data_IF_765720431689
#
_entry.id   IF_765720431689
#
_cell.length_a   1.000
_cell.length_b   1.000
_cell.length_c   1.000
_cell.angle_alpha   90.00
_cell.angle_beta   90.00
_cell.angle_gamma   90.00
#
_symmetry.space_group_name_H-M   'P 1'
#
loop_
_entity.id
_entity.type
_entity.pdbx_description
1 polymer ?
#
# COMPACT_ATOMS: atom_id res chain seq x y z
N UNK A 1 20.79 36.40 35.69
CA UNK A 1 19.64 35.82 36.45
C UNK A 1 19.35 34.74 35.27
N UNK A 2 18.70 33.65 35.89
CA UNK A 2 18.49 32.54 34.93
C UNK A 2 16.95 32.31 35.07
N UNK A 3 16.09 32.32 33.80
CA UNK A 3 14.68 32.39 34.29
C UNK A 3 14.66 30.97 33.88
N UNK A 4 14.23 29.92 35.12
CA UNK A 4 13.76 28.89 34.75
C UNK A 4 12.38 28.46 34.67
N UNK A 5 12.15 28.22 33.23
CA UNK A 5 10.62 27.51 32.70
C UNK A 5 10.35 26.89 33.49
N UNK A 6 8.89 26.57 34.06
CA UNK A 6 8.91 25.81 35.23
C UNK A 6 8.69 24.00 34.66
N UNK A 7 9.48 23.79 33.31
CA UNK A 7 9.22 22.27 33.73
C UNK A 7 10.75 21.86 33.24
N UNK A 8 12.19 22.82 33.38
CA UNK A 8 13.26 22.23 34.09
C UNK A 8 14.25 21.41 32.54
N UNK A 9 13.75 20.93 31.75
CA UNK A 9 14.12 20.21 30.66
C UNK A 9 14.59 20.95 29.93
N UNK A 10 16.63 20.92 29.91
CA UNK A 10 17.49 21.30 28.69
C UNK A 10 17.68 20.24 28.31
N UNK A 11 16.72 20.46 27.08
CA UNK A 11 17.12 19.61 26.30
C UNK A 11 18.75 19.61 25.60
N UNK A 12 19.93 19.24 25.53
CA UNK A 12 21.03 19.42 25.25
C UNK A 12 20.78 19.21 23.50
N UNK A 13 21.53 19.96 22.82
CA UNK A 13 21.54 20.08 21.37
C UNK A 13 21.74 18.73 20.21
N UNK A 14 22.73 17.51 21.05
CA UNK A 14 22.79 16.42 20.80
C UNK A 14 21.57 16.05 20.91
N UNK A 15 20.58 15.76 21.67
CA UNK A 15 19.39 15.21 21.73
C UNK A 15 18.17 16.08 21.15
N UNK A 16 18.41 17.20 20.65
CA UNK A 16 17.33 17.81 19.79
C UNK A 16 17.51 17.50 18.31
N UNK A 17 18.36 17.04 17.82
CA UNK A 17 19.24 16.73 16.43
C UNK A 17 18.79 15.15 16.54
N UNK A 18 18.61 14.43 17.66
CA UNK A 18 18.50 12.85 17.70
C UNK A 18 16.57 13.21 17.67
N UNK A 19 15.99 13.93 18.48
CA UNK A 19 14.82 13.46 18.15
C UNK A 19 14.44 14.35 16.64
N UNK A 20 14.98 15.01 16.57
CA UNK A 20 14.68 15.81 14.69
C UNK A 20 14.61 14.64 14.02
N UNK A 21 15.90 14.01 13.71
CA UNK A 21 15.98 12.84 12.87
C UNK A 21 15.03 11.74 13.39
N UNK A 22 14.74 11.35 14.12
CA UNK A 22 13.73 10.60 14.43
C UNK A 22 12.43 10.99 13.77
N UNK A 23 11.74 12.51 14.60
CA UNK A 23 10.99 12.83 14.30
C UNK A 23 10.41 12.75 12.72
N UNK A 24 11.52 12.99 11.80
CA UNK A 24 11.59 13.28 10.05
C UNK A 24 11.23 11.69 9.50
N UNK A 25 11.83 10.63 10.50
CA UNK A 25 12.08 9.52 9.89
C UNK A 25 10.77 8.89 9.67
N UNK A 26 10.39 8.78 11.22
CA UNK A 26 8.68 8.35 11.51
C UNK A 26 7.84 9.23 10.48
N UNK A 27 7.67 10.44 10.46
CA UNK A 27 6.37 11.63 9.52
C UNK A 27 7.00 10.84 7.81
N UNK A 28 8.30 10.93 7.61
CA UNK A 28 8.30 10.11 6.15
C UNK A 28 7.56 8.63 5.85
N UNK A 29 7.97 7.69 7.30
CA UNK A 29 7.22 6.28 6.81
C UNK A 29 5.38 6.66 6.91
N UNK A 30 4.85 7.66 7.85
CA UNK A 30 3.73 7.80 7.87
C UNK A 30 3.18 8.48 6.76
N UNK A 31 3.82 9.72 5.93
CA UNK A 31 3.99 9.76 4.29
C UNK A 31 3.65 8.74 3.68
N UNK A 32 4.43 7.81 3.53
CA UNK A 32 4.12 6.95 2.58
C UNK A 32 3.35 5.35 2.79
N UNK A 33 2.98 5.36 4.11
CA UNK A 33 1.66 4.66 4.43
C UNK A 33 0.44 5.60 3.80
N UNK A 34 0.10 6.66 4.21
CA UNK A 34 -0.97 7.50 3.83
C UNK A 34 -0.93 7.30 2.32
N UNK A 35 0.04 7.82 1.83
CA UNK A 35 0.05 7.68 0.12
C UNK A 35 0.24 6.22 -0.70
N UNK A 36 0.40 5.49 0.07
CA UNK A 36 0.45 3.96 -0.74
C UNK A 36 -1.07 3.63 -0.49
N UNK A 37 -2.16 4.07 0.81
CA UNK A 37 -3.58 3.61 0.98
C UNK A 37 -4.12 4.20 -0.12
N UNK A 38 -3.78 5.74 -0.08
CA UNK A 38 -4.57 6.77 -0.79
C UNK A 38 -4.87 5.90 -2.33
N UNK A 39 -3.40 6.07 -3.07
CA UNK A 39 -3.13 5.86 -4.00
C UNK A 39 -3.59 4.25 -4.88
N UNK A 40 -4.38 3.14 -3.89
CA UNK A 40 -4.33 2.30 -3.87
C UNK A 40 -6.20 2.22 -4.14
N UNK A 41 -6.44 3.46 -3.52
CA UNK A 41 -7.80 3.49 -3.98
C UNK A 41 -8.61 3.69 -5.74
N UNK A 42 -7.43 4.10 -6.32
CA UNK A 42 -7.26 4.80 -7.37
C UNK A 42 -7.27 3.85 -8.53
N UNK A 43 -7.96 3.85 -9.39
CA UNK A 43 -7.36 2.59 -11.00
C UNK A 43 -6.15 3.70 -11.50
N UNK A 44 -6.81 4.69 -11.95
CA UNK A 44 -6.31 5.64 -13.19
C UNK A 44 -4.71 6.01 -12.68
N UNK A 45 -4.04 6.55 -13.49
CA UNK A 45 -2.43 6.45 -13.09
C UNK A 45 -2.61 8.35 -13.03
N UNK A 46 -3.60 8.99 -13.61
CA UNK A 46 -3.86 10.61 -13.10
C UNK A 46 -3.94 10.65 -11.81
N UNK A 47 -5.62 9.86 -11.29
CA UNK A 47 -6.16 9.53 -9.93
C UNK A 47 -4.87 9.39 -8.68
N UNK A 48 -4.38 8.18 -9.29
CA UNK A 48 -2.92 8.41 -8.39
C UNK A 48 -2.57 9.25 -7.93
N UNK A 49 -1.70 10.23 -9.18
CA UNK A 49 -1.46 11.33 -8.45
C UNK A 49 -1.35 12.37 -7.92
N UNK A 50 -3.01 12.09 -8.16
CA UNK A 50 -3.86 13.31 -7.07
C UNK A 50 -4.11 12.42 -6.02
N UNK A 51 -4.28 11.48 -5.58
CA UNK A 51 -4.52 11.24 -4.16
C UNK A 51 -2.86 11.43 -3.71
N UNK A 52 -1.85 10.21 -4.50
CA UNK A 52 -0.67 10.65 -3.67
C UNK A 52 -0.77 12.40 -3.57
N UNK A 53 -0.74 13.34 -3.50
CA UNK A 53 -0.38 14.21 -3.51
C UNK A 53 -1.45 14.62 -2.24
N UNK A 54 -2.45 14.43 -2.20
CA UNK A 54 -3.55 14.57 -1.17
C UNK A 54 -2.94 13.73 -0.28
N UNK A 55 -2.88 13.08 -0.38
CA UNK A 55 -1.83 11.75 1.18
C UNK A 55 -0.91 13.09 1.17
N UNK A 56 0.41 13.65 0.72
CA UNK A 56 1.36 14.49 1.47
C UNK A 56 0.41 15.65 1.82
N UNK A 57 -0.51 16.17 1.51
CA UNK A 57 -1.01 17.22 1.74
C UNK A 57 -1.80 17.10 3.12
N UNK A 58 -2.65 15.76 3.43
CA UNK A 58 -3.07 15.43 4.68
C UNK A 58 -2.18 15.26 6.18
N UNK A 59 -0.75 14.98 5.43
CA UNK A 59 -0.06 14.48 6.85
C UNK A 59 0.99 15.81 6.58
N UNK A 60 1.43 16.69 6.16
CA UNK A 60 1.89 17.56 6.50
C UNK A 60 1.18 18.40 7.09
N UNK A 61 -0.60 19.14 6.48
CA UNK A 61 -0.98 19.35 7.27
C UNK A 61 -1.23 19.27 9.03
N UNK A 62 -1.13 17.81 9.18
CA UNK A 62 -1.48 16.96 10.33
C UNK A 62 -0.22 17.66 11.47
N UNK A 63 0.58 17.37 10.84
CA UNK A 63 2.42 17.98 11.62
C UNK A 63 2.08 19.30 12.14
N UNK A 64 1.50 20.52 10.76
CA UNK A 64 1.29 21.41 11.34
C UNK A 64 -0.24 21.90 12.24
N UNK A 65 -1.06 21.08 12.48
CA UNK A 65 -2.56 21.93 13.26
C UNK A 65 -2.06 21.65 14.49
N UNK A 66 -1.65 20.41 14.27
CA UNK A 66 -1.77 20.12 15.74
C UNK A 66 -0.54 20.65 16.74
N UNK A 67 0.57 21.08 16.43
CA UNK A 67 1.66 22.21 17.07
C UNK A 67 1.02 23.63 17.42
N UNK A 68 0.38 24.11 16.42
CA UNK A 68 -0.56 25.14 16.29
C UNK A 68 -1.51 25.25 17.35
N UNK A 69 -2.20 24.09 17.21
CA UNK A 69 -3.35 24.12 18.10
C UNK A 69 -2.77 24.15 19.89
N UNK A 70 -1.60 23.03 20.04
CA UNK A 70 -1.24 24.18 21.54
C UNK A 70 -0.97 25.40 21.79
N UNK A 71 -0.37 25.98 20.58
CA UNK A 71 0.32 27.14 20.63
C UNK A 71 -0.79 28.36 21.40
N UNK A 72 -2.31 27.64 20.06
CA UNK A 72 -3.21 28.70 20.61
C UNK A 72 -3.84 28.89 21.99
N UNK A 73 -3.71 26.82 22.67
CA UNK A 73 -4.17 27.02 23.78
C UNK A 73 -3.67 27.59 25.05
N UNK A 74 -2.26 27.64 24.56
CA UNK A 74 -1.41 28.17 25.09
C UNK A 74 -1.57 29.68 25.55
N UNK A 75 -1.89 30.47 24.18
CA UNK A 75 -2.18 32.16 24.06
C UNK A 75 -3.44 32.43 24.48
N UNK A 76 -4.43 31.66 25.22
CA UNK A 76 -5.86 31.66 25.70
C UNK A 76 -6.80 31.57 24.21
N UNK A 77 -6.05 30.94 23.36
CA UNK A 77 -7.20 31.72 22.14
C UNK A 77 -7.94 30.32 21.89
N UNK A 78 -8.64 29.67 22.91
CA UNK A 78 -9.18 28.31 23.05
C UNK A 78 -10.25 28.29 22.11
N UNK A 79 -11.23 29.08 21.52
CA UNK A 79 -11.86 28.73 19.90
C UNK A 79 -11.26 27.97 19.13
N UNK A 80 -9.96 29.21 18.55
CA UNK A 80 -9.15 28.71 17.94
C UNK A 80 -8.29 27.44 17.83
N UNK A 81 -7.63 27.01 19.19
CA UNK A 81 -7.33 25.55 19.41
C UNK A 81 -7.44 25.02 18.90
N UNK A 82 -9.22 24.46 19.47
CA UNK A 82 -10.16 23.74 19.78
C UNK A 82 -10.47 23.28 17.98
N UNK A 83 -10.75 24.71 17.50
CA UNK A 83 -10.82 24.50 15.60
C UNK A 83 -9.77 23.19 15.15
N UNK A 84 -8.30 23.92 15.13
CA UNK A 84 -7.40 23.05 15.11
C UNK A 84 -7.17 21.89 15.79
N UNK A 85 -6.91 21.80 16.93
CA UNK A 85 -7.21 20.37 17.40
C UNK A 85 -8.11 19.45 17.13
N UNK A 86 -9.82 19.47 16.54
CA UNK A 86 -10.39 18.72 16.14
C UNK A 86 -9.85 18.45 14.80
N UNK A 87 -9.32 19.09 13.70
CA UNK A 87 -8.87 18.88 12.52
C UNK A 87 -7.59 18.00 12.65
N UNK A 88 -6.52 18.65 13.80
CA UNK A 88 -5.51 17.73 13.49
C UNK A 88 -5.92 16.11 14.37
N UNK A 89 -7.06 16.06 15.42
CA UNK A 89 -7.44 15.00 15.77
C UNK A 89 -8.08 14.02 14.33
N UNK A 90 -8.68 15.13 13.34
CA UNK A 90 -9.48 13.59 12.53
C UNK A 90 -8.39 13.70 11.28
N UNK A 91 -6.90 14.35 11.25
CA UNK A 91 -6.04 13.93 10.25
C UNK A 91 -5.37 12.62 11.13
N UNK A 92 -5.01 12.97 12.33
CA UNK A 92 -4.70 11.52 13.24
C UNK A 92 -5.29 10.08 12.73
N UNK A 93 -6.39 10.23 13.29
CA UNK A 93 -7.48 9.52 12.80
C UNK A 93 -7.32 8.67 11.42
N UNK A 94 -7.41 9.71 10.23
CA UNK A 94 -7.29 9.17 8.74
C UNK A 94 -5.93 8.48 8.51
N UNK A 95 -4.52 9.10 9.17
CA UNK A 95 -3.48 8.19 9.14
C UNK A 95 -3.34 6.87 10.03
N UNK A 96 -4.41 7.40 11.03
CA UNK A 96 -3.77 5.59 11.84
C UNK A 96 -4.67 4.74 10.47
N UNK A 97 -6.13 5.22 10.71
CA UNK A 97 -6.83 3.87 9.77
C UNK A 97 -5.74 3.50 8.48
N UNK A 98 -4.99 4.56 7.88
CA UNK A 98 -4.60 4.37 6.57
C UNK A 98 -3.32 3.49 7.10
N UNK A 99 -2.65 3.82 7.87
CA UNK A 99 -1.34 3.13 8.97
C UNK A 99 -1.58 1.11 8.88
N UNK A 100 -2.99 1.37 9.33
CA UNK A 100 -3.65 -0.30 9.76
C UNK A 100 -3.48 -1.05 8.56
N UNK A 101 -4.49 0.01 7.30
CA UNK A 101 -5.06 -0.89 6.39
C UNK A 101 -4.05 -0.89 5.50
N UNK A 102 -2.56 -0.38 5.40
CA UNK A 102 -1.86 -0.66 4.86
C UNK A 102 -0.97 -2.22 5.18
N UNK A 103 -0.38 -2.15 6.58
CA UNK A 103 -0.22 -3.47 7.62
C UNK A 103 -0.68 -4.49 7.00
N UNK A 104 -2.01 -4.42 7.69
CA UNK A 104 -2.65 -5.76 7.15
C UNK A 104 -3.37 -5.88 5.86
N UNK A 105 -3.26 -4.89 4.79
CA UNK A 105 -2.91 -5.69 3.53
C UNK A 105 -1.43 -5.97 3.32
N UNK A 106 -0.50 -5.84 3.40
CA UNK A 106 0.58 -5.99 3.45
C UNK A 106 1.38 -7.44 3.87
N UNK A 107 0.67 -7.93 5.00
CA UNK A 107 0.76 -8.76 5.75
C UNK A 107 -0.23 -9.93 4.59
N UNK A 108 -1.49 -9.71 4.30
CA UNK A 108 -2.29 -10.21 3.47
C UNK A 108 -2.08 -10.86 2.34
N UNK A 109 -0.68 -9.99 1.52
CA UNK A 109 -0.75 -10.11 0.45
C UNK A 109 0.56 -11.11 0.44
N UNK A 110 1.77 -10.93 2.11
CA UNK A 110 3.18 -11.90 1.79
C UNK A 110 2.11 -13.12 1.76
N UNK A 111 1.05 -13.47 2.67
CA UNK A 111 0.56 -14.74 3.43
C UNK A 111 0.59 -14.61 2.49
N UNK A 112 -0.79 -14.62 1.32
CA UNK A 112 -1.03 -15.19 0.13
C UNK A 112 -0.14 -15.79 -0.66
N UNK A 113 1.06 -14.59 -0.96
CA UNK A 113 2.16 -14.99 -1.76
C UNK A 113 3.34 -16.17 -0.96
N UNK A 114 2.89 -16.35 0.19
CA UNK A 114 3.54 -17.33 1.23
C UNK A 114 2.78 -18.90 0.34
N UNK A 115 1.20 -18.48 0.55
CA UNK A 115 0.62 -19.98 0.59
C UNK A 115 0.71 -20.15 -0.89
N UNK A 116 0.74 -19.47 -1.84
CA UNK A 116 0.82 -19.79 -3.64
C UNK A 116 2.18 -20.27 -3.66
N UNK A 117 3.69 -19.67 -3.03
CA UNK A 117 4.71 -20.48 -3.13
C UNK A 117 5.52 -22.17 -2.41
N UNK A 118 4.17 -22.22 -2.24
CA UNK A 118 4.03 -23.59 -0.49
C UNK A 118 4.13 -24.61 -1.47
N UNK A 119 4.77 -25.92 -1.00
CA UNK A 119 4.78 -27.18 -1.89
C UNK A 119 3.26 -27.54 -1.78
N UNK A 120 2.67 -27.68 -1.01
CA UNK A 120 1.57 -27.95 -0.90
C UNK A 120 0.45 -27.62 -1.67
N UNK A 121 0.20 -26.15 -1.56
CA UNK A 121 -0.39 -25.47 -2.73
C UNK A 121 -0.18 -25.82 -4.33
N UNK A 122 0.83 -26.08 -4.83
CA UNK A 122 1.64 -26.49 -5.77
C UNK A 122 1.30 -27.73 -6.08
N UNK A 123 1.61 -28.74 -4.74
CA UNK A 123 0.99 -30.46 -5.28
C UNK A 123 -0.07 -30.03 -5.30
N UNK A 124 -1.46 -29.77 -4.74
CA UNK A 124 -2.76 -29.76 -4.84
C UNK A 124 -3.09 -29.00 -6.31
N UNK A 125 -2.21 -28.15 -6.66
CA UNK A 125 -3.07 -27.19 -7.98
C UNK A 125 -2.06 -28.39 -9.46
N UNK A 126 -0.82 -28.59 -9.22
CA UNK A 126 -0.35 -29.88 -10.04
C UNK A 126 -1.04 -31.30 -10.20
N UNK A 127 -2.33 -31.92 -9.24
CA UNK A 127 -3.39 -32.35 -9.19
C UNK A 127 -4.87 -32.26 -9.89
N UNK A 128 -4.74 -30.81 -9.78
CA UNK A 128 -6.05 -30.23 -10.24
C UNK A 128 -5.72 -30.22 -11.45
N UNK A 129 -4.53 -29.84 -11.99
CA UNK A 129 -4.27 -29.53 -13.51
C UNK A 129 -4.49 -31.07 -14.30
N UNK A 130 -4.04 -31.89 -13.61
CA UNK A 130 -3.97 -33.90 -14.06
C UNK A 130 -5.10 -33.98 -13.94
N UNK A 131 -6.23 -33.53 -13.18
CA UNK A 131 -7.86 -33.82 -12.76
C UNK A 131 -8.62 -33.59 -14.32
N UNK A 132 -8.06 -31.86 -14.29
CA UNK A 132 -8.67 -31.26 -15.86
C UNK A 132 -8.45 -31.68 -16.96
N UNK A 133 -7.33 -32.59 -17.13
CA UNK A 133 -6.33 -32.95 -18.41
C UNK A 133 -7.57 -34.41 -18.73
N UNK A 134 -7.75 -35.21 -17.38
CA UNK A 134 -8.41 -36.81 -17.19
C UNK A 134 -9.62 -36.31 -18.00
N UNK A 135 -10.50 -35.27 -17.45
CA UNK A 135 -11.61 -34.93 -17.52
C UNK A 135 -11.95 -34.42 -19.34
N UNK A 136 -11.12 -33.48 -19.47
CA UNK A 136 -11.04 -33.36 -21.21
C UNK A 136 -11.03 -34.04 -22.06
N UNK A 137 -9.73 -35.45 -21.36
CA UNK A 137 -10.01 -36.37 -22.36
C UNK A 137 -11.18 -37.19 -22.16
N UNK A 138 -11.56 -37.46 -20.70
CA UNK A 138 -12.82 -38.24 -20.77
C UNK A 138 -14.27 -37.74 -22.10
N UNK A 139 -13.96 -36.15 -21.64
CA UNK A 139 -15.64 -36.04 -22.65
C UNK A 139 -15.15 -35.53 -23.98
N UNK A 140 -13.54 -35.37 -23.99
CA UNK A 140 -13.47 -35.73 -25.61
C UNK A 140 -13.90 -37.18 -26.43
N UNK A 141 -13.48 -38.36 -25.95
CA UNK A 141 -13.44 -39.39 -25.88
C UNK A 141 -15.16 -39.84 -26.04
N UNK A 142 -15.92 -39.68 -24.82
CA UNK A 142 -17.18 -39.85 -24.86
C UNK A 142 -17.93 -38.96 -25.97
N UNK A 143 -17.63 -37.76 -26.45
CA UNK A 143 -18.07 -36.90 -27.53
C UNK A 143 -17.79 -37.63 -28.65
N UNK A 144 -16.53 -38.52 -29.18
CA UNK A 144 -16.40 -39.51 -30.50
C UNK A 144 -17.21 -40.64 -30.28
N UNK A 145 -17.61 -41.40 -29.12
CA UNK A 145 -18.30 -42.46 -28.37
C UNK A 145 -20.12 -42.53 -28.71
N UNK A 146 -20.15 -40.98 -28.81
CA UNK A 146 -21.35 -40.68 -28.71
C UNK A 146 -22.21 -40.39 -30.10
N UNK A 147 -21.33 -40.59 -30.78
CA UNK A 147 -21.37 -40.04 -32.59
C UNK A 147 -20.99 -42.23 -33.11
N UNK A 148 -20.73 -43.06 -32.86
CA UNK A 148 -20.36 -43.97 -32.97
C UNK A 148 -21.86 -45.14 -33.40
N UNK A 149 -21.61 -45.48 -35.03
CA UNK A 149 -22.83 -46.47 -35.20
C UNK A 149 -22.40 -47.58 -34.56
N UNK A 150 -22.10 -48.12 -33.59
CA UNK A 150 -22.48 -49.06 -32.67
C UNK A 150 -22.76 -49.25 -31.56
N UNK A 151 -23.98 -49.43 -31.26
CA UNK A 151 -24.43 -49.48 -29.56
C UNK A 151 -23.87 -49.06 -28.79
N UNK A 152 -23.16 -50.69 -28.44
CA UNK A 152 -22.24 -50.99 -27.57
C UNK A 152 -20.57 -49.57 -26.84
N UNK A 153 -20.56 -49.20 -28.32
CA UNK A 153 -19.43 -47.82 -27.87
C UNK A 153 -20.65 -46.55 -27.33
N UNK A 154 -21.60 -46.54 -28.06
CA UNK A 154 -22.26 -45.13 -27.53
C UNK A 154 -22.77 -45.46 -26.21
N UNK A 155 -23.25 -46.47 -25.55
CA UNK A 155 -23.69 -46.73 -24.58
C UNK A 155 -22.36 -46.75 -23.62
N UNK A 156 -20.74 -46.81 -23.87
CA UNK A 156 -19.81 -46.09 -22.84
C UNK A 156 -19.48 -45.12 -22.54
N UNK A 157 -20.27 -44.23 -23.81
CA UNK A 157 -19.68 -42.45 -23.57
C UNK A 157 -20.91 -42.44 -22.07
N UNK A 158 -21.73 -42.93 -22.02
CA UNK A 158 -22.15 -42.55 -20.47
C UNK A 158 -21.57 -42.36 -19.03
N UNK A 159 -20.59 -43.62 -19.35
CA UNK A 159 -20.02 -44.05 -18.43
C UNK A 159 -18.51 -43.78 -18.26
N UNK A 160 -18.02 -42.53 -19.41
CA UNK A 160 -17.13 -41.97 -19.32
C UNK A 160 -17.36 -40.58 -18.69
N UNK A 161 -18.63 -39.75 -19.33
CA UNK A 161 -19.60 -39.08 -18.73
C UNK A 161 -19.38 -38.70 -17.33
N UNK A 162 -20.20 -40.19 -16.60
CA UNK A 162 -20.22 -39.93 -14.96
C UNK A 162 -18.46 -40.22 -14.37
N UNK A 163 -17.48 -40.93 -15.17
CA UNK A 163 -16.09 -40.53 -14.31
C UNK A 163 -15.36 -39.48 -15.16
N UNK A 164 -16.13 -38.51 -15.43
CA UNK A 164 -16.07 -37.23 -15.89
C UNK A 164 -16.18 -36.54 -14.67
N UNK A 165 -17.57 -36.26 -14.27
CA UNK A 165 -18.57 -35.60 -13.57
C UNK A 165 -17.50 -35.99 -11.73
N UNK A 166 -17.38 -37.52 -11.26
CA UNK A 166 -16.72 -37.98 -10.75
C UNK A 166 -15.65 -37.20 -10.34
N UNK A 167 -14.33 -37.44 -10.62
CA UNK A 167 -13.34 -36.30 -10.96
C UNK A 167 -13.47 -35.02 -10.58
N UNK A 168 -14.97 -34.32 -11.32
CA UNK A 168 -14.98 -32.75 -11.16
C UNK A 168 -15.72 -32.73 -9.41
N UNK A 169 -16.18 -33.74 -8.87
CA UNK A 169 -15.94 -33.81 -7.83
C UNK A 169 -14.72 -33.69 -6.72
N UNK A 170 -14.59 -34.60 -7.42
CA UNK A 170 -12.82 -34.33 -6.43
C UNK A 170 -11.64 -33.63 -6.75
N UNK A 171 -11.71 -32.75 -7.69
CA UNK A 171 -11.57 -31.37 -8.02
C UNK A 171 -11.92 -30.49 -7.02
N UNK A 172 -13.19 -30.85 -7.57
CA UNK A 172 -14.24 -29.43 -6.39
C UNK A 172 -13.45 -29.92 -4.31
N UNK A 173 -13.31 -31.17 -4.14
CA UNK A 173 -12.72 -31.15 -2.85
C UNK A 173 -11.60 -30.86 -2.73
N UNK A 174 -10.09 -30.88 -3.75
CA UNK A 174 -9.21 -30.62 -3.94
C UNK A 174 -9.16 -29.26 -3.74
N UNK A 175 -9.78 -28.18 -4.41
CA UNK A 175 -10.05 -26.96 -4.27
C UNK A 175 -10.38 -26.54 -2.79
N UNK A 176 -11.11 -27.30 -2.31
CA UNK A 176 -12.01 -26.64 -0.54
C UNK A 176 -10.55 -27.07 -0.07
N UNK A 177 -9.62 -27.80 -0.13
CA UNK A 177 -8.38 -28.27 0.79
C UNK A 177 -7.92 -27.05 0.85
N UNK A 178 -7.16 -25.96 -0.47
CA UNK A 178 -6.41 -24.85 0.03
C UNK A 178 -6.62 -23.65 0.61
N UNK A 179 -8.10 -24.05 1.20
CA UNK A 179 -8.78 -22.74 1.89
C UNK A 179 -8.19 -23.56 3.47
N UNK A 180 -7.19 -24.60 3.65
CA UNK A 180 -7.10 -24.84 4.89
C UNK A 180 -5.37 -24.69 5.31
N UNK A 181 -4.70 -24.26 3.71
CA UNK A 181 -2.95 -23.72 3.67
C UNK A 181 -3.54 -22.42 4.53
N UNK A 182 -2.58 -22.37 5.62
CA UNK A 182 -2.63 -21.21 6.70
C UNK A 182 -1.41 -20.26 5.84
N UNK A 183 -1.51 -19.69 4.88
CA UNK A 183 -0.45 -18.76 4.36
C UNK A 183 0.39 -18.06 5.56
N UNK A 184 -0.70 -17.42 6.72
CA UNK A 184 -0.20 -16.85 7.57
C UNK A 184 1.18 -17.29 8.30
N UNK A 185 0.86 -18.07 8.97
CA UNK A 185 1.95 -19.22 9.45
C UNK A 185 3.41 -19.35 8.92
N UNK A 186 3.64 -19.39 7.55
CA UNK A 186 4.48 -19.36 6.52
C UNK A 186 5.36 -18.11 6.35
N UNK A 187 4.69 -17.22 6.68
CA UNK A 187 5.48 -16.09 7.00
C UNK A 187 6.25 -15.25 8.42
N UNK A 188 7.16 -14.65 8.50
CA UNK A 188 7.73 -14.48 9.74
C UNK A 188 6.65 -13.61 10.66
N UNK A 189 5.83 -12.38 10.05
CA UNK A 189 5.36 -11.81 11.15
C UNK A 189 3.81 -12.58 11.17
N UNK A 190 3.42 -13.53 10.49
CA UNK A 190 2.33 -14.24 10.79
C UNK A 190 2.51 -15.11 11.65
N UNK A 191 3.88 -16.21 11.98
CA UNK A 191 4.49 -16.72 13.02
C UNK A 191 4.83 -15.95 14.48
N UNK A 192 5.01 -14.57 14.27
CA UNK A 192 4.79 -13.47 15.46
C UNK A 192 3.35 -13.32 15.98
N UNK A 193 2.74 -13.37 15.00
CA UNK A 193 0.80 -12.68 15.78
C UNK A 193 0.49 -14.09 16.14
N UNK A 194 1.05 -15.26 15.74
CA UNK A 194 0.45 -16.54 16.13
C UNK A 194 1.01 -16.77 17.60
N UNK A 195 2.57 -16.55 17.71
CA UNK A 195 3.11 -16.78 19.36
C UNK A 195 2.70 -15.86 19.94
N UNK A 196 2.09 -14.47 19.51
CA UNK A 196 1.77 -13.75 20.93
C UNK A 196 0.18 -14.02 21.56
N UNK A 197 -0.45 -14.60 20.04
CA UNK A 197 -1.74 -15.34 20.01
C UNK A 197 -1.45 -16.27 21.07
N UNK A 198 -1.34 -17.20 21.22
CA UNK A 198 -0.77 -18.61 22.00
C UNK A 198 -0.46 -18.12 23.18
N UNK A 199 0.22 -17.09 23.90
CA UNK A 199 0.53 -16.34 25.16
C UNK A 199 -0.59 -15.61 25.95
N UNK A 200 -1.37 -15.51 25.13
CA UNK A 200 -2.63 -14.16 25.96
C UNK A 200 -3.59 -15.05 25.72
N UNK A 201 -3.91 -16.04 25.07
CA UNK A 201 -5.30 -17.06 24.58
C UNK A 201 -5.93 -16.27 23.80
N UNK A 202 -5.67 -15.62 23.19
CA UNK A 202 -6.53 -15.08 21.84
C UNK A 202 -6.45 -15.40 20.28
N UNK A 203 -7.40 -15.02 19.58
CA UNK A 203 -7.43 -15.47 18.21
C UNK A 203 -6.19 -14.68 17.44
N UNK A 204 -5.84 -15.54 16.65
CA UNK A 204 -4.40 -14.82 15.69
C UNK A 204 -4.57 -13.63 14.59
N UNK A 205 -5.92 -13.32 14.34
CA UNK A 205 -6.56 -12.55 13.61
C UNK A 205 -6.82 -11.01 14.54
N UNK A 206 -7.24 -11.42 15.93
CA UNK A 206 -7.34 -10.19 16.33
C UNK A 206 -6.09 -9.64 17.31
N UNK A 207 -4.93 -10.44 17.45
CA UNK A 207 -3.84 -9.71 17.64
C UNK A 207 -2.86 -9.32 16.72
N UNK A 208 -3.15 -9.43 15.32
CA UNK A 208 -2.54 -8.35 14.00
C UNK A 208 -3.22 -7.99 14.48
N UNK A 209 -4.03 -7.00 14.11
CA UNK A 209 -5.44 -5.95 14.15
C UNK A 209 -4.97 -5.07 14.81
N UNK A 210 -4.44 -5.83 16.56
CA UNK A 210 -4.43 -5.32 17.88
C UNK A 210 -2.88 -4.33 17.57
N UNK A 211 -1.99 -5.54 17.28
CA UNK A 211 -0.69 -4.99 16.64
C UNK A 211 0.17 -3.87 15.64
N UNK A 212 -0.85 -3.90 14.38
CA UNK A 212 -1.13 -2.60 13.76
C UNK A 212 -1.76 -1.89 13.94
N UNK A 213 -2.36 -1.62 15.12
CA UNK A 213 -3.12 -0.93 15.57
C UNK A 213 -2.18 0.22 17.00
N UNK A 214 -1.29 -0.73 17.51
CA UNK A 214 0.00 -0.02 18.45
C UNK A 214 0.27 0.33 17.28
N UNK A 215 1.21 -0.38 16.70
CA UNK A 215 2.45 0.40 16.01
C UNK A 215 1.86 1.12 15.09
N UNK A 216 0.98 1.47 14.37
CA UNK A 216 0.35 2.91 13.87
C UNK A 216 0.10 4.20 15.42
N UNK A 217 -0.47 3.62 15.76
CA UNK A 217 -0.15 4.77 17.12
C UNK A 217 0.71 5.51 17.74
N UNK A 218 2.01 4.07 17.66
CA UNK A 218 3.44 4.64 17.96
C UNK A 218 3.85 5.51 17.01
N UNK A 219 3.66 5.31 15.48
CA UNK A 219 4.19 6.21 14.66
C UNK A 219 3.84 7.17 15.04
N UNK A 220 2.46 7.62 14.67
CA UNK A 220 1.54 8.84 15.08
C UNK A 220 2.39 9.70 16.39
N UNK A 221 1.94 9.06 17.10
CA UNK A 221 2.49 9.83 18.89
C UNK A 221 3.60 10.32 19.09
N UNK A 222 4.80 9.27 18.10
CA UNK A 222 5.99 9.22 18.26
C UNK A 222 6.61 10.72 17.68
N UNK A 223 5.95 10.44 16.25
CA UNK A 223 6.63 11.64 14.98
C UNK A 223 5.79 12.70 15.76
N UNK A 224 4.76 13.12 15.87
CA UNK A 224 4.44 14.15 16.63
C UNK A 224 4.96 14.67 17.88
N UNK A 225 4.70 14.21 18.84
CA UNK A 225 5.68 14.62 19.70
C UNK A 225 7.13 14.91 19.52
N UNK A 226 8.38 14.06 18.87
CA UNK A 226 9.56 14.36 18.40
C UNK A 226 9.20 15.99 17.68
N UNK A 227 8.72 15.75 16.92
CA UNK A 227 8.53 17.14 15.62
C UNK A 227 8.12 18.02 17.03
N UNK A 228 7.37 18.33 17.66
CA UNK A 228 6.65 19.17 18.54
C UNK A 228 7.97 20.02 19.84
N UNK A 229 8.60 18.50 20.01
CA UNK A 229 9.11 19.06 21.84
C UNK A 229 10.34 19.87 20.53
N UNK A 230 11.06 19.72 19.25
CA UNK A 230 11.90 19.98 18.59
C UNK A 230 11.87 21.05 18.54
N UNK A 231 10.33 21.75 17.85
CA UNK A 231 10.23 22.62 17.25
C UNK A 231 10.09 23.97 18.44
N UNK A 232 9.65 23.17 19.56
CA UNK A 232 9.45 24.25 20.89
C UNK A 232 10.77 24.34 20.97
N UNK A 233 12.09 23.21 21.55
CA UNK A 233 13.44 23.59 21.71
C UNK A 233 13.98 24.57 20.93
N UNK A 234 13.72 24.82 19.32
CA UNK A 234 14.16 25.71 18.46
C UNK A 234 13.75 27.11 18.52
N UNK A 235 12.45 27.43 18.63
CA UNK A 235 11.74 28.63 19.19
C UNK A 235 12.07 29.28 20.15
N UNK A 236 12.67 28.37 21.54
CA UNK A 236 13.12 29.04 22.57
C UNK A 236 14.34 29.71 22.65
N UNK A 237 15.33 28.87 21.82
CA UNK A 237 16.64 29.25 21.64
C UNK A 237 16.93 30.46 20.78
N UNK A 238 16.03 30.50 19.64
CA UNK A 238 15.81 31.80 18.77
C UNK A 238 15.57 33.03 20.16
N UNK A 239 14.97 32.79 20.97
CA UNK A 239 14.39 33.97 21.64
C UNK A 239 15.29 34.64 22.70
N UNK A 240 16.03 33.38 23.04
CA UNK A 240 17.42 33.42 24.04
C UNK A 240 18.69 34.29 23.25
N UNK A 241 19.10 34.06 22.44
CA UNK A 241 19.78 34.74 21.25
C UNK A 241 19.35 35.87 20.98
N UNK A 242 17.91 36.40 20.67
CA UNK A 242 17.99 38.10 20.49
C UNK A 242 17.96 38.70 21.72
N UNK A 243 17.40 37.99 22.91
CA UNK A 243 17.46 39.08 24.07
C UNK A 243 18.98 39.50 24.15
N UNK A 244 20.16 38.55 24.00
CA UNK A 244 21.89 38.83 24.22
C UNK A 244 21.77 39.87 23.40
N UNK A 245 21.69 39.96 21.69
CA UNK A 245 22.12 40.79 21.25
C UNK A 245 21.40 42.14 21.79
N UNK A 246 20.13 42.54 22.20
CA UNK A 246 19.79 43.68 22.73
C UNK A 246 20.51 44.16 23.74
N UNK A 247 21.12 43.45 24.80
CA UNK A 247 21.25 43.73 26.10
C UNK A 247 22.94 44.06 26.12
N UNK A 248 23.64 43.48 24.93
CA UNK A 248 25.18 44.21 24.61
C UNK A 248 24.59 45.23 23.94
N UNK A 249 24.11 45.90 23.14
CA UNK A 249 23.72 47.05 22.10
C UNK A 249 23.65 48.15 23.28
N UNK A 250 22.87 47.66 24.29
CA UNK A 250 22.82 49.08 25.34
C UNK A 250 23.95 49.00 26.27
N UNK A 251 24.93 48.25 25.63
CA UNK A 251 26.19 48.26 27.33
C UNK A 251 27.45 49.11 26.19
N UNK A 252 27.60 49.03 24.84
CA UNK A 252 28.60 49.60 24.18
C UNK A 252 28.57 51.15 23.58
N UNK A 253 27.40 51.83 24.30
CA UNK A 253 27.67 53.31 24.58
C UNK A 253 27.47 54.19 25.81
N UNK A 254 28.84 54.11 25.88
CA UNK A 254 29.29 55.57 26.57
C UNK A 254 28.90 56.80 26.90
N UNK A 255 28.33 57.19 27.43
CA UNK A 255 27.52 58.19 27.82
C UNK A 255 28.58 59.93 27.42
N UNK A 256 28.32 60.18 26.04
CA UNK A 256 28.47 61.78 25.78
C UNK A 256 27.82 62.30 25.30
N UNK A 257 26.50 62.76 25.44
CA UNK A 257 25.47 63.53 25.47
C UNK A 257 24.81 65.11 25.93
N UNK A 258 24.84 66.13 25.67
CA UNK A 258 24.40 66.80 26.83
C UNK A 258 23.34 66.88 27.12
N UNK A 259 23.05 67.64 28.35
CA UNK A 259 21.20 68.16 28.37
C UNK A 259 20.74 68.77 27.10
N UNK A 260 18.93 68.04 27.02
CA UNK A 260 18.79 68.93 26.73
C UNK A 260 17.62 69.15 27.27
N UNK A 261 16.82 70.41 28.05
CA UNK A 261 15.52 70.33 28.32
C UNK A 261 14.11 69.91 27.70
N UNK A 262 13.38 69.26 28.78
CA UNK A 262 12.21 68.55 28.53
C UNK A 262 10.97 69.79 27.31
N UNK A 263 10.65 69.14 26.54
CA UNK A 263 9.24 69.92 26.08
C UNK A 263 8.17 68.53 25.92
N UNK A 264 7.52 69.69 26.31
CA UNK A 264 5.97 68.42 27.06
C UNK A 264 5.48 68.29 25.57
N UNK A 265 4.82 66.93 25.14
CA UNK A 265 3.57 66.64 24.37
C UNK A 265 2.83 65.98 24.11
N UNK A 266 1.42 66.41 25.03
CA UNK A 266 0.11 66.22 24.42
C UNK A 266 -0.30 64.43 24.00
N UNK A 267 -0.90 64.19 24.75
CA UNK A 267 -1.81 63.20 24.91
C UNK A 267 -2.77 63.18 23.76
N UNK A 268 -2.96 62.01 22.78
CA UNK A 268 -4.22 62.20 21.66
C UNK A 268 -4.86 60.88 21.97
N UNK A 269 -6.32 61.56 22.91
CA UNK A 269 -7.48 60.14 22.99
C UNK A 269 -7.73 60.08 21.30
N UNK A 270 -7.69 58.37 20.99
CA UNK A 270 -8.47 58.76 19.83
C UNK A 270 -9.77 57.59 20.15
N UNK A 271 -10.77 57.41 20.22
CA UNK A 271 -11.71 57.02 19.62
C UNK A 271 -12.43 56.29 18.86
N UNK A 272 -12.79 54.97 18.27
CA UNK A 272 -13.87 54.58 18.34
C UNK A 272 -13.51 53.96 16.70
N UNK A 273 -15.57 52.64 16.71
CA UNK A 273 -15.67 52.78 15.13
C UNK A 273 -14.68 51.32 14.96
N UNK A 274 -15.67 50.02 14.59
CA UNK A 274 -16.90 49.44 14.38
C UNK A 274 -17.20 48.19 14.18
N UNK A 275 -18.57 47.86 15.03
CA UNK A 275 -19.59 46.95 15.27
C UNK A 275 -19.48 46.61 13.32
N UNK A 276 -19.13 45.22 13.40
CA UNK A 276 -20.01 44.64 11.82
C UNK A 276 -20.49 43.24 12.93
N UNK A 277 -21.79 43.61 12.84
CA UNK A 277 -22.62 42.53 13.12
C UNK A 277 -22.95 41.50 11.58
N UNK A 278 -22.95 40.93 11.24
CA UNK A 278 -23.33 40.28 9.94
C UNK A 278 -23.91 39.01 9.93
N UNK A 279 -24.87 38.44 9.78
CA UNK A 279 -25.85 37.25 9.77
C UNK A 279 -24.83 36.41 9.18
N UNK A 280 -24.86 34.93 9.27
CA UNK A 280 -25.24 34.43 8.27
C UNK A 280 -25.92 32.80 9.06
N UNK A 281 -26.65 31.88 9.32
CA UNK A 281 -27.10 31.21 9.84
C UNK A 281 -27.73 30.01 8.62
N UNK A 282 -27.01 28.69 8.82
CA UNK A 282 -27.36 27.41 8.00
C UNK A 282 -26.43 26.35 9.02
N UNK A 283 -27.39 25.68 10.15
CA UNK A 283 -27.14 25.12 10.57
C UNK A 283 -28.19 23.95 10.31
N UNK A 284 -27.54 22.87 9.89
CA UNK A 284 -28.24 21.43 9.69
C UNK A 284 -27.95 20.57 11.05
N UNK A 285 -29.01 20.02 11.66
CA UNK A 285 -28.92 19.24 12.73
C UNK A 285 -28.17 18.41 12.91
N UNK A 286 -27.54 18.19 13.96
CA UNK A 286 -26.99 17.07 15.02
C UNK A 286 -28.27 16.01 14.36
N UNK A 287 -27.44 14.94 13.96
CA UNK A 287 -27.74 13.22 15.01
C UNK A 287 -27.56 13.23 16.51
N UNK A 288 -28.43 13.23 17.11
CA UNK A 288 -28.30 12.64 18.36
C UNK A 288 -28.15 11.29 18.44
N UNK A 289 -26.58 10.83 19.11
CA UNK A 289 -26.38 9.25 19.42
C UNK A 289 -26.99 9.41 20.64
N UNK A 290 -27.88 8.52 21.26
CA UNK A 290 -27.81 8.14 22.54
C UNK A 290 -26.83 7.73 23.15
N UNK A 291 -26.61 7.80 24.60
CA UNK A 291 -25.71 7.71 25.95
C UNK A 291 -26.42 6.04 25.91
N UNK A 292 -25.76 5.13 25.51
CA UNK A 292 -25.96 3.79 26.18
C UNK A 292 -24.92 3.17 26.78
N UNK A 293 -25.15 3.52 27.88
CA UNK A 293 -24.29 2.78 28.80
C UNK A 293 -25.22 1.79 29.09
N UNK A 294 -24.56 0.46 29.92
CA UNK A 294 -25.78 -1.01 29.96
C UNK A 294 -25.08 -2.00 28.67
N UNK A 295 -24.25 -2.68 29.11
CA UNK A 295 -24.40 -3.55 27.98
C UNK A 295 -23.45 -5.02 28.57
N UNK A 296 -24.66 -5.56 29.04
CA UNK A 296 -25.37 -6.67 29.12
C UNK A 296 -26.92 -7.17 28.83
N UNK A 297 -26.49 -8.33 27.89
CA UNK A 297 -27.80 -8.90 27.30
C UNK A 297 -28.25 -8.23 26.06
N UNK A 298 -27.83 -7.90 25.14
CA UNK A 298 -28.05 -7.91 23.30
C UNK A 298 -29.82 -8.43 23.17
N UNK A 299 -30.50 -8.24 23.04
CA UNK A 299 -31.65 -9.27 22.63
C UNK A 299 -31.81 -9.96 21.70
N UNK A 300 -31.49 -11.54 21.54
CA UNK A 300 -31.60 -12.30 20.47
C UNK A 300 -31.96 -12.26 19.69
N UNK A 301 -32.93 -11.70 19.17
CA UNK A 301 -33.91 -11.07 18.28
C UNK A 301 -33.28 -9.66 17.28
N UNK A 302 -32.40 -9.25 18.06
CA UNK A 302 -31.56 -8.31 17.15
C UNK A 302 -30.28 -8.98 17.00
N UNK A 303 -30.08 -9.90 17.20
CA UNK A 303 -28.81 -10.72 16.80
C UNK A 303 -29.19 -11.50 15.39
N UNK A 304 -30.50 -12.00 15.22
CA UNK A 304 -30.87 -12.61 14.39
C UNK A 304 -31.06 -11.68 12.75
N UNK A 305 -31.80 -10.85 13.17
CA UNK A 305 -31.50 -9.88 11.87
C UNK A 305 -30.73 -9.05 11.74
N UNK A 306 -29.20 -8.93 12.48
CA UNK A 306 -27.94 -8.62 11.58
C UNK A 306 -27.51 -9.78 11.00
N UNK A 307 -27.92 -11.13 11.43
CA UNK A 307 -27.08 -11.85 10.80
C UNK A 307 -27.57 -12.26 9.42
N UNK A 308 -29.41 -12.23 9.11
CA UNK A 308 -30.10 -12.14 7.95
C UNK A 308 -29.85 -11.37 6.92
N UNK A 309 -29.36 -10.20 7.56
CA UNK A 309 -28.97 -8.81 6.97
C UNK A 309 -27.45 -8.71 6.20
N UNK A 310 -26.81 -9.79 7.28
CA UNK A 310 -25.09 -9.77 6.60
C UNK A 310 -25.07 -11.10 5.51
N UNK A 311 -26.45 -12.31 5.69
CA UNK A 311 -26.12 -13.10 4.52
C UNK A 311 -26.71 -12.51 3.62
N UNK A 312 -27.66 -11.71 3.62
CA UNK A 312 -28.18 -10.93 2.26
C UNK A 312 -27.20 -10.03 1.47
N UNK A 313 -26.69 -9.50 2.27
CA UNK A 313 -25.37 -8.70 1.82
C UNK A 313 -23.78 -9.79 0.88
N UNK A 314 -23.71 -10.80 1.94
CA UNK A 314 -23.22 -12.06 1.26
C UNK A 314 -23.63 -12.53 -0.26
N UNK A 315 -24.83 -12.54 -0.16
CA UNK A 315 -25.94 -13.27 -1.37
C UNK A 315 -25.68 -11.95 -2.33
N UNK A 316 -25.84 -10.81 -2.27
CA UNK A 316 -25.77 -9.67 -3.68
C UNK A 316 -24.33 -9.66 -4.01
N UNK A 317 -23.47 -9.66 -2.94
CA UNK A 317 -21.79 -9.50 -3.34
C UNK A 317 -21.52 -10.94 -4.24
N UNK A 318 -21.70 -12.26 -3.79
CA UNK A 318 -21.97 -13.82 -4.92
C UNK A 318 -22.33 -13.28 -6.35
N UNK A 319 -23.69 -12.88 -5.97
CA UNK A 319 -24.32 -12.76 -7.24
C UNK A 319 -23.80 -11.88 -8.37
N UNK A 320 -23.08 -10.67 -7.97
CA UNK A 320 -22.40 -9.31 -8.70
C UNK A 320 -20.86 -10.02 -9.06
N UNK A 321 -20.62 -11.28 -8.28
CA UNK A 321 -19.16 -11.43 -8.69
C UNK A 321 -19.51 -12.37 -9.68
N UNK A 322 -20.19 -13.09 -9.63
CA UNK A 322 -21.06 -14.33 -10.62
C UNK A 322 -21.44 -13.38 -12.17
N UNK A 323 -22.41 -12.56 -11.87
CA UNK A 323 -22.56 -11.39 -12.98
C UNK A 323 -21.40 -10.91 -13.64
N UNK A 324 -20.20 -10.61 -12.85
CA UNK A 324 -19.16 -10.18 -13.77
C UNK A 324 -18.08 -11.42 -14.01
N UNK A 325 -18.41 -12.28 -13.84
CA UNK A 325 -17.85 -13.63 -14.49
C UNK A 325 -18.50 -13.66 -15.85
N UNK A 326 -19.90 -13.90 -15.59
CA UNK A 326 -20.11 -13.95 -17.28
C UNK A 326 -20.18 -12.98 -18.49
N UNK A 327 -20.04 -11.64 -17.57
CA UNK A 327 -19.89 -10.77 -18.65
C UNK A 327 -18.10 -11.01 -19.47
N UNK A 328 -17.54 -11.52 -18.59
CA UNK A 328 -15.84 -11.54 -19.03
C UNK A 328 -15.86 -12.66 -19.93
N UNK A 329 -16.69 -13.61 -19.89
CA UNK A 329 -17.01 -14.79 -20.73
C UNK A 329 -17.30 -14.51 -22.22
N UNK A 330 -18.40 -13.32 -22.41
CA UNK A 330 -19.40 -12.72 -23.07
C UNK A 330 -18.10 -12.08 -24.17
N UNK A 331 -17.08 -11.46 -23.14
CA UNK A 331 -16.32 -10.20 -23.88
C UNK A 331 -15.69 -11.02 -24.87
N UNK A 332 -15.07 -12.14 -24.39
CA UNK A 332 -14.29 -12.96 -24.96
C UNK A 332 -15.13 -13.94 -26.50
N UNK A 333 -16.05 -13.67 -26.42
CA UNK A 333 -17.07 -14.70 -27.64
C UNK A 333 -17.40 -13.83 -28.88
N UNK A 334 -16.98 -12.56 -28.81
CA UNK A 334 -17.86 -11.33 -29.33
C UNK A 334 -16.94 -10.48 -29.72
N UNK A 335 -15.51 -11.22 -30.91
CA UNK A 335 -14.80 -10.82 -31.69
C UNK A 335 -14.78 -11.06 -33.00
N UNK A 336 -15.83 -9.96 -33.96
CA UNK A 336 -15.87 -10.09 -35.17
C UNK A 336 -14.35 -10.45 -36.13
N UNK A 337 -13.79 -11.26 -36.31
CA UNK A 337 -12.98 -11.35 -37.46
C UNK A 337 -13.48 -10.24 -38.75
N UNK A 338 -12.95 -9.35 -38.96
CA UNK A 338 -13.28 -8.24 -40.17
C UNK A 338 -11.83 -8.20 -41.05
N UNK A 339 -11.84 -8.70 -42.33
CA UNK A 339 -11.25 -8.22 -43.52
C UNK A 339 -11.47 -6.82 -43.93
N UNK A 340 -10.35 -6.31 -44.30
CA UNK A 340 -10.21 -4.37 -44.66
C UNK A 340 -9.60 -4.55 -46.06
N UNK A 341 -9.68 -4.42 -47.07
CA UNK A 341 -8.80 -3.46 -48.19
C UNK A 341 -9.26 -2.47 -48.86
N UNK A 342 -7.68 -1.78 -49.13
CA UNK A 342 -7.26 -0.28 -49.74
C UNK A 342 -8.37 0.54 -48.91
N UNK A 343 -8.06 2.00 -48.68
CA UNK A 343 -7.18 3.34 -49.84
C UNK A 343 -6.82 4.34 -48.30
N UNK A 344 -5.80 4.96 -49.57
CA UNK A 344 -4.75 6.11 -48.97
C UNK A 344 -5.67 7.52 -48.87
N UNK A 345 -5.15 8.60 -48.10
CA UNK A 345 -3.54 8.92 -48.45
C UNK A 345 -2.67 9.52 -46.79
N UNK A 346 -1.63 9.07 -47.27
CA UNK A 346 -0.40 9.28 -46.07
C UNK A 346 -0.54 10.60 -45.12
N UNK A 347 0.31 10.69 -44.17
CA UNK A 347 1.75 11.25 -43.51
C UNK A 347 2.46 10.63 -42.59
N UNK A 348 3.55 10.97 -43.20
CA UNK A 348 5.20 10.70 -42.37
C UNK A 348 4.61 9.56 -41.55
N UNK A 349 5.68 8.17 -41.60
CA UNK A 349 6.07 7.49 -41.17
C UNK A 349 7.39 7.52 -39.89
N UNK A 350 7.17 7.74 -38.66
CA UNK A 350 7.92 7.30 -37.76
C UNK A 350 7.32 5.64 -37.54
N UNK A 351 8.44 5.01 -37.88
CA UNK A 351 7.72 3.34 -37.55
C UNK A 351 8.39 3.03 -35.95
N UNK A 352 7.37 3.17 -34.79
CA UNK A 352 7.43 2.34 -33.81
C UNK A 352 6.77 0.99 -34.18
N UNK A 353 7.37 0.11 -33.88
CA UNK A 353 6.82 -1.63 -33.89
C UNK A 353 6.76 -1.71 -32.49
N UNK A 354 5.61 -1.56 -31.88
CA UNK A 354 4.92 -1.52 -31.02
C UNK A 354 5.01 -3.18 -30.93
N UNK A 355 6.12 -4.08 -30.05
CA UNK A 355 5.86 -5.62 -30.07
C UNK A 355 5.79 -5.61 -28.55
N UNK A 356 4.27 -6.25 -28.96
CA UNK A 356 3.64 -6.60 -27.52
C UNK A 356 4.37 -7.50 -26.81
N UNK A 357 5.04 -7.15 -25.80
CA UNK A 357 5.71 -7.67 -24.98
C UNK A 357 4.67 -9.02 -24.15
N UNK A 358 4.95 -10.32 -25.01
CA UNK A 358 4.13 -11.86 -24.39
C UNK A 358 5.35 -11.76 -23.14
N UNK A 359 3.98 -12.32 -21.98
CA UNK A 359 4.88 -12.18 -20.73
C UNK A 359 5.82 -13.90 -20.83
N UNK A 360 7.24 -13.38 -20.71
CA UNK A 360 8.04 -14.85 -20.80
C UNK A 360 8.36 -14.31 -19.87
N UNK A 361 8.19 -14.86 -18.45
CA UNK A 361 9.01 -14.70 -17.27
C UNK A 361 10.02 -16.09 -17.02
N UNK A 362 9.69 -16.77 -17.49
CA UNK A 362 10.01 -18.52 -16.98
C UNK A 362 11.72 -18.72 -17.64
N UNK A 363 12.57 -19.24 -16.72
CA UNK A 363 13.98 -20.18 -16.52
C UNK A 363 13.49 -21.50 -16.60
N UNK A 364 12.19 -21.89 -16.28
CA UNK A 364 11.86 -23.05 -16.65
C UNK A 364 10.11 -23.59 -16.97
N UNK A 365 9.99 -24.45 -17.56
CA UNK A 365 8.91 -24.50 -18.02
C UNK A 365 8.52 -24.46 -19.36
N UNK A 366 6.84 -24.55 -20.34
CA UNK A 366 6.66 -24.18 -21.99
C UNK A 366 7.83 -22.72 -22.26
N UNK A 367 7.96 -22.48 -21.98
CA UNK A 367 9.46 -21.33 -22.36
C UNK A 367 11.05 -21.60 -22.12
N UNK A 368 11.23 -22.82 -21.62
CA UNK A 368 12.15 -23.43 -21.42
C UNK A 368 13.54 -23.41 -22.58
N UNK A 369 12.72 -23.74 -23.52
CA UNK A 369 13.54 -23.87 -25.00
C UNK A 369 14.04 -22.64 -25.61
N UNK A 370 13.69 -21.35 -24.62
CA UNK A 370 13.92 -20.30 -25.61
C UNK A 370 15.46 -19.67 -24.29
N UNK A 371 15.55 -20.45 -23.26
CA UNK A 371 16.70 -20.24 -22.60
C UNK A 371 17.84 -20.98 -22.86
N UNK A 372 17.66 -21.88 -22.84
CA UNK A 372 18.72 -23.19 -23.81
C UNK A 372 18.80 -22.82 -25.31
N UNK A 373 17.99 -22.01 -26.37
CA UNK A 373 18.34 -21.27 -27.05
C UNK A 373 19.31 -20.28 -26.70
N UNK A 374 19.32 -19.58 -25.95
CA UNK A 374 20.32 -18.61 -25.66
C UNK A 374 21.83 -18.99 -24.97
N UNK A 375 21.32 -20.03 -23.73
CA UNK A 375 22.68 -20.54 -23.78
C UNK A 375 23.86 -21.29 -24.77
N UNK A 376 22.95 -22.11 -26.03
CA UNK A 376 23.53 -22.55 -26.82
C UNK A 376 23.99 -21.83 -27.76
N UNK A 377 23.45 -20.09 -27.93
CA UNK A 377 24.12 -19.34 -28.91
C UNK A 377 24.96 -18.37 -28.16
N UNK A 378 25.57 -18.35 -26.86
CA UNK A 378 26.41 -17.76 -26.00
C UNK A 378 27.36 -18.63 -26.36
N UNK A 379 27.06 -19.85 -25.63
CA UNK A 379 28.47 -21.01 -26.13
C UNK A 379 28.67 -20.96 -27.14
N UNK A 380 28.40 -20.84 -28.46
CA UNK A 380 28.67 -20.87 -29.80
C UNK A 380 29.50 -19.38 -30.62
N UNK A 381 29.27 -19.06 -29.40
CA UNK A 381 29.84 -17.60 -29.44
C UNK A 381 28.83 -16.63 -30.50
N UNK A 382 27.97 -16.68 -30.95
CA UNK A 382 26.83 -16.44 -31.62
C UNK A 382 26.06 -15.17 -31.23
N UNK A 383 25.86 -14.85 -29.87
CA UNK A 383 25.39 -13.94 -29.02
C UNK A 383 26.30 -13.65 -27.79
N UNK A 384 26.50 -12.45 -27.60
CA UNK A 384 27.40 -11.79 -26.59
C UNK A 384 26.67 -12.08 -25.31
N UNK A 385 27.03 -12.48 -23.32
CA UNK A 385 26.72 -12.36 -22.41
C UNK A 385 26.19 -11.19 -21.98
N UNK A 386 25.13 -10.43 -22.87
CA UNK A 386 25.31 -9.08 -22.29
C UNK A 386 23.57 -8.88 -22.18
N UNK A 387 22.83 -7.82 -21.27
CA UNK A 387 21.17 -7.93 -21.28
C UNK A 387 20.81 -7.59 -22.83
N UNK A 388 21.47 -6.42 -22.72
CA UNK A 388 21.19 -5.56 -24.09
C UNK A 388 21.32 -6.23 -25.51
N UNK A 389 22.10 -7.43 -25.42
CA UNK A 389 22.08 -8.21 -26.61
C UNK A 389 21.11 -9.34 -26.84
N UNK A 390 20.79 -10.36 -25.75
CA UNK A 390 20.00 -10.61 -25.14
C UNK A 390 18.69 -10.02 -25.75
N UNK A 391 18.21 -8.95 -25.44
CA UNK A 391 16.71 -8.78 -25.68
C UNK A 391 16.85 -8.46 -26.99
N UNK A 392 17.73 -7.85 -27.78
CA UNK A 392 17.70 -7.13 -28.95
C UNK A 392 17.56 -8.68 -30.02
N UNK A 393 18.30 -9.66 -29.77
CA UNK A 393 18.09 -11.11 -30.49
C UNK A 393 17.38 -12.14 -30.26
N UNK A 394 16.72 -12.13 -29.06
CA UNK A 394 15.84 -13.07 -28.34
C UNK A 394 14.47 -12.54 -27.77
N UNK A 395 14.32 -11.11 -28.37
CA UNK A 395 13.18 -10.62 -28.39
C UNK A 395 12.40 -10.85 -26.81
N UNK A 396 13.27 -10.71 -25.91
CA UNK A 396 12.65 -11.07 -24.20
C UNK A 396 13.29 -9.65 -23.53
N UNK A 397 11.95 -9.82 -22.65
CA UNK A 397 12.08 -8.41 -21.75
C UNK A 397 13.50 -8.23 -20.98
N UNK A 398 13.64 -7.04 -19.97
CA UNK A 398 14.96 -6.52 -19.51
C UNK A 398 15.07 -7.61 -18.66
N UNK A 399 14.06 -8.09 -17.92
CA UNK A 399 14.00 -8.53 -16.45
C UNK A 399 14.36 -9.73 -16.60
N UNK A 400 14.01 -10.52 -17.82
CA UNK A 400 13.84 -11.74 -18.38
C UNK A 400 15.64 -11.94 -18.62
N UNK A 401 16.04 -11.06 -19.54
CA UNK A 401 17.12 -11.58 -19.93
C UNK A 401 18.58 -11.05 -19.01
N UNK A 402 18.32 -10.47 -17.34
CA UNK A 402 18.57 -10.35 -16.80
C UNK A 402 18.83 -11.75 -15.78
N UNK A 403 17.95 -12.37 -15.89
CA UNK A 403 17.66 -13.80 -14.87
C UNK A 403 18.28 -14.89 -15.73
N UNK A 404 18.20 -14.60 -17.11
CA UNK A 404 18.90 -15.35 -17.91
C UNK A 404 20.79 -15.73 -17.50
N UNK A 405 21.09 -14.53 -17.13
CA UNK A 405 22.33 -14.08 -17.01
C UNK A 405 23.10 -14.96 -15.57
N UNK A 406 22.50 -14.55 -15.03
CA UNK A 406 22.32 -14.83 -13.09
C UNK A 406 21.80 -16.31 -13.31
N UNK A 407 21.17 -16.84 -13.71
CA UNK A 407 20.96 -18.82 -14.07
C UNK A 407 22.42 -19.42 -14.42
N UNK A 408 22.98 -18.29 -15.76
CA UNK A 408 24.08 -18.82 -16.40
C UNK A 408 25.14 -18.98 -15.87
N UNK A 409 25.11 -17.86 -14.66
CA UNK A 409 26.20 -17.67 -13.55
C UNK A 409 26.09 -19.14 -12.81
N UNK A 410 24.82 -19.07 -12.45
CA UNK A 410 24.60 -20.08 -11.09
C UNK A 410 25.30 -21.65 -11.91
N UNK A 411 24.63 -22.11 -12.75
CA UNK A 411 25.17 -22.94 -13.54
C UNK A 411 26.48 -23.31 -14.47
N UNK A 412 27.48 -22.06 -13.92
CA UNK A 412 28.87 -22.57 -14.38
C UNK A 412 29.03 -22.39 -15.80
N UNK A 413 27.91 -22.01 -16.45
CA UNK A 413 28.33 -21.07 -18.11
C UNK A 413 28.95 -19.71 -18.39
N UNK A 414 29.05 -18.91 -17.27
CA UNK A 414 29.52 -17.82 -17.00
C UNK A 414 30.26 -17.25 -15.79
N UNK A 415 30.87 -16.85 -16.03
CA UNK A 415 32.02 -15.81 -14.60
C UNK A 415 31.50 -14.37 -14.53
N UNK A 416 31.30 -14.20 -13.83
CA UNK A 416 30.99 -13.01 -13.27
C UNK A 416 32.06 -11.88 -12.94
N UNK A 417 32.43 -10.86 -13.56
CA UNK A 417 33.85 -9.90 -13.69
C UNK A 417 33.20 -8.87 -12.78
N UNK A 418 33.81 -8.20 -11.92
CA UNK A 418 33.75 -6.60 -11.44
C UNK A 418 34.86 -5.92 -12.08
N UNK A 419 34.22 -5.32 -13.03
CA UNK A 419 34.76 -4.02 -13.64
C UNK A 419 34.38 -2.63 -13.12
N UNK A 420 35.00 -1.39 -13.04
CA UNK A 420 34.38 0.24 -13.38
C UNK A 420 33.33 0.42 -13.41
N UNK A 421 33.33 -0.37 -14.48
CA UNK A 421 31.86 0.32 -15.62
C UNK A 421 30.98 -0.71 -14.95
N UNK A 422 30.92 -1.25 -13.74
CA UNK A 422 29.53 -2.61 -13.11
C UNK A 422 30.30 -3.30 -13.37
N UNK A 423 29.15 -4.67 -13.50
CA UNK A 423 29.25 -6.21 -13.39
C UNK A 423 29.23 -6.47 -14.59
N UNK A 424 30.05 -7.57 -15.48
CA UNK A 424 30.19 -8.02 -17.06
C UNK A 424 30.17 -9.58 -16.78
N UNK A 425 29.83 -10.32 -17.58
CA UNK A 425 29.82 -11.90 -17.66
C UNK A 425 30.19 -12.06 -18.73
N UNK A 426 30.99 -13.40 -18.67
CA UNK A 426 31.59 -13.65 -19.48
C UNK A 426 32.12 -15.18 -20.31
N UNK A 427 32.13 -15.77 -20.53
CA UNK A 427 32.16 -17.49 -21.03
C UNK A 427 33.28 -18.09 -19.84
N UNK A 428 32.50 -19.15 -18.88
CA UNK A 428 33.32 -19.90 -18.15
C UNK A 428 34.56 -20.52 -19.24
#
# INVERSE_FOLDING_TARGET
>A
MAFTDNTGIQINSKMRNVLDFAGYTLSIVSIIFTVMLLTSLSDSSFDKLLMAATGIGFEVSKFAFVPIALLFFQRGHYKAGAASFVIGIALVMLSLSASVGFLHSKVDSSALLAKESSVEYKMIMSQVDQIDTQINNLNAAAAVDATSRYRQVRDGSSLKTQQAEQLGERKVQLLSSLENINGLEMTSSGSLFLSIASMIDAEPQKVKFYAHLIVAVLIELCAIAALSLSGIAKANAIKNENIEEEHKEQQEHPTNVPHVPKSEHLVFSNQNIGNISGRNKNVYPLYQTANIKGADEVPTEQKAALQEMLKEQVRQATAFTLKYQEQIKDQDKNKPVTQVLNSKPKPKKTKTTVVREQGDTAVKGSNANRYESVVTDIKEGRLKPTVREIKAKKGCGYEVAKKYLEQMHTDGVLLKESTSKGEQYKLA
#
